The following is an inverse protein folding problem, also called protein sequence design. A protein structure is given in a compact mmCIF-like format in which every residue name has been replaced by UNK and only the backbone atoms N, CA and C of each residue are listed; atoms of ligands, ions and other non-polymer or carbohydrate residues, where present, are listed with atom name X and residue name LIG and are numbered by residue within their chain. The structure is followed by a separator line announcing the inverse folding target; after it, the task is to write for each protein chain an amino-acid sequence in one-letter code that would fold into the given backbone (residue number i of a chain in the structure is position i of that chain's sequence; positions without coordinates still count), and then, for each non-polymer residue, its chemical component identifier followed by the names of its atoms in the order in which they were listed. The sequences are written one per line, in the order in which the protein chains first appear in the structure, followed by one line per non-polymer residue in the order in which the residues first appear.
data_IF_592737045044
#
_entry.id   IF_592737045044
#
_cell.length_a   1.000
_cell.length_b   1.000
_cell.length_c   1.000
_cell.angle_alpha   90.00
_cell.angle_beta   90.00
_cell.angle_gamma   90.00
#
_symmetry.space_group_name_H-M   'P 1'
#
loop_
_entity.id
_entity.type
_entity.pdbx_description
1 polymer ?
#
# COMPACT_ATOMS: atom_id res chain seq x y z
N UNK A 1 -1.45 12.24 18.40
CA UNK A 1 -0.92 12.94 18.28
C UNK A 1 1.00 13.43 18.04
N UNK A 2 1.42 13.71 16.68
CA UNK A 2 2.39 13.27 15.95
C UNK A 2 3.13 14.47 16.83
N UNK A 3 4.80 13.78 17.20
CA UNK A 3 5.35 14.55 18.18
C UNK A 3 6.32 15.50 16.45
N UNK A 4 6.63 17.04 17.30
CA UNK A 4 7.50 17.58 16.80
C UNK A 4 8.76 17.26 16.50
N UNK A 5 9.20 16.64 15.04
CA UNK A 5 10.46 16.20 14.79
C UNK A 5 10.36 15.04 14.23
N UNK A 6 9.38 14.20 13.52
CA UNK A 6 9.41 13.02 13.13
C UNK A 6 9.66 13.64 11.91
N UNK A 7 10.57 12.48 11.46
CA UNK A 7 11.11 13.05 9.05
C UNK A 7 9.94 12.11 9.15
N UNK A 8 9.34 13.09 7.66
CA UNK A 8 8.50 12.55 7.43
C UNK A 8 8.72 10.95 6.47
N UNK A 9 7.87 10.07 6.22
CA UNK A 9 7.78 9.04 6.03
C UNK A 9 8.49 9.58 3.86
N UNK A 10 9.66 8.60 3.22
CA UNK A 10 10.11 8.66 2.32
C UNK A 10 8.59 8.16 1.47
N UNK A 11 7.94 7.80 1.53
CA UNK A 11 6.83 7.35 1.16
C UNK A 11 5.61 7.66 1.94
N UNK A 12 4.35 8.57 1.53
CA UNK A 12 3.28 8.07 2.00
C UNK A 12 1.81 7.08 1.73
N UNK A 13 2.33 6.30 0.82
CA UNK A 13 1.62 4.61 0.87
C UNK A 13 2.47 3.88 1.24
N UNK A 14 1.41 2.67 2.13
CA UNK A 14 1.73 1.99 2.54
C UNK A 14 1.96 0.57 1.22
N UNK A 15 1.85 0.70 0.07
CA UNK A 15 2.41 -0.08 -0.76
C UNK A 15 3.33 0.14 -1.90
N UNK A 16 4.20 -0.20 -2.30
CA UNK A 16 5.15 0.04 -3.57
C UNK A 16 4.75 -0.16 -4.48
N UNK A 17 4.06 0.84 -4.79
CA UNK A 17 2.97 0.99 -6.12
C UNK A 17 3.68 1.41 -7.66
N UNK A 18 4.28 0.80 -8.47
CA UNK A 18 4.87 1.14 -9.53
C UNK A 18 3.87 1.99 -10.31
N UNK A 19 4.65 3.14 -10.92
CA UNK A 19 3.76 4.37 -12.02
C UNK A 19 2.86 4.99 -10.57
N UNK A 20 3.23 5.65 -9.20
CA UNK A 20 2.44 6.58 -8.18
C UNK A 20 2.34 7.55 -8.55
N UNK A 21 1.39 8.02 -8.48
CA UNK A 21 1.49 9.96 -8.55
C UNK A 21 1.73 10.54 -7.31
N UNK A 22 2.40 9.81 -5.96
CA UNK A 22 3.41 11.15 -5.23
C UNK A 22 3.93 12.19 -5.87
N UNK A 23 4.85 11.82 -7.10
CA UNK A 23 6.15 13.02 -7.91
C UNK A 23 4.82 14.22 -8.09
N UNK A 24 3.36 14.20 -8.53
CA UNK A 24 2.60 15.13 -9.14
C UNK A 24 2.62 15.73 -7.40
N UNK A 25 2.49 15.74 -6.40
CA UNK A 25 2.09 16.73 -5.33
C UNK A 25 2.06 17.88 -5.33
N UNK A 26 3.01 18.48 -5.69
CA UNK A 26 3.28 20.28 -6.14
C UNK A 26 2.36 21.08 -7.17
N UNK A 27 2.25 19.57 -8.10
CA UNK A 27 2.00 20.46 -9.39
C UNK A 27 0.00 20.27 -8.94
N UNK A 28 -0.39 19.24 -8.49
CA UNK A 28 -1.78 19.17 -7.94
C UNK A 28 -2.04 20.35 -6.76
N UNK A 29 -1.17 20.60 -6.04
CA UNK A 29 -1.35 21.46 -4.96
C UNK A 29 -1.62 22.78 -5.52
N UNK A 30 -0.78 23.09 -6.11
CA UNK A 30 -1.08 24.63 -6.89
C UNK A 30 -2.80 24.61 -8.12
N UNK A 31 -3.02 23.27 -8.56
CA UNK A 31 -4.18 23.69 -9.16
C UNK A 31 -5.50 23.88 -8.04
N UNK A 32 -5.28 23.21 -6.86
CA UNK A 32 -6.18 23.44 -5.67
C UNK A 32 -5.60 25.08 -5.03
N UNK A 33 -4.95 25.58 -5.42
CA UNK A 33 -4.62 26.83 -4.66
C UNK A 33 -5.04 27.45 -5.47
N UNK A 34 -4.93 27.30 -6.92
CA UNK A 34 -5.42 28.29 -8.29
C UNK A 34 -6.76 28.07 -8.10
N UNK A 35 -7.49 27.17 -7.62
CA UNK A 35 -9.14 26.83 -8.03
C UNK A 35 -9.77 26.78 -6.75
N UNK A 36 -8.88 27.53 -5.78
CA UNK A 36 -9.99 27.94 -4.29
C UNK A 36 -10.42 26.53 -3.42
N UNK A 37 -9.40 25.64 -3.68
CA UNK A 37 -9.86 24.09 -3.93
C UNK A 37 -9.08 23.34 -2.42
N UNK A 38 -8.28 24.09 -1.28
CA UNK A 38 -7.74 23.91 -0.31
C UNK A 38 -9.01 23.35 1.06
N UNK A 39 -8.29 22.44 1.13
CA UNK A 39 -9.32 21.69 2.22
C UNK A 39 -10.77 20.98 2.04
N UNK A 40 -10.76 20.88 0.36
CA UNK A 40 -11.90 20.37 0.04
C UNK A 40 -12.14 18.81 0.04
N UNK A 41 -12.56 17.91 -0.81
CA UNK A 41 -12.69 16.47 -0.62
C UNK A 41 -12.02 16.58 -2.38
N UNK A 42 -10.48 15.40 -2.18
CA UNK A 42 -9.73 14.73 -3.30
C UNK A 42 -10.77 13.66 -3.32
N UNK A 43 -11.07 12.93 -4.65
CA UNK A 43 -11.12 12.06 -5.53
C UNK A 43 -10.07 11.49 -6.45
N UNK A 44 -9.67 10.07 -5.93
CA UNK A 44 -8.92 9.07 -7.12
C UNK A 44 -9.34 7.91 -7.59
N UNK A 45 -10.11 7.84 -8.28
CA UNK A 45 -10.46 7.01 -9.38
C UNK A 45 -9.75 5.61 -9.21
N UNK A 46 -8.52 5.57 -10.04
CA UNK A 46 -7.78 4.87 -9.97
C UNK A 46 -6.20 5.13 -8.99
N UNK A 47 -6.79 4.95 -7.52
CA UNK A 47 -6.09 4.98 -6.54
C UNK A 47 -4.60 4.36 -6.47
N UNK A 48 -4.65 3.07 -6.76
CA UNK A 48 -3.23 2.52 -7.28
C UNK A 48 -2.78 2.69 -5.38
N UNK A 49 -1.28 2.78 -5.51
CA UNK A 49 -0.62 3.27 -4.03
C UNK A 49 -1.23 4.43 -3.09
N UNK A 50 -2.10 5.10 -3.50
CA UNK A 50 -2.59 6.12 -3.30
C UNK A 50 -1.69 7.09 -2.68
N UNK A 51 -0.76 7.54 -3.09
CA UNK A 51 0.31 7.92 -2.32
C UNK A 51 0.00 9.92 -2.50
N UNK A 52 -0.48 9.64 -3.87
CA UNK A 52 -0.85 11.34 -4.04
C UNK A 52 -1.86 11.52 -3.30
N UNK A 53 -3.03 11.04 -2.83
CA UNK A 53 -4.21 11.29 -2.18
C UNK A 53 -3.63 11.20 -0.53
N UNK A 54 -3.13 10.30 -0.14
CA UNK A 54 -2.83 10.00 1.61
C UNK A 54 -1.81 11.36 1.35
N UNK A 55 -0.53 12.11 0.33
CA UNK A 55 0.27 12.69 1.10
C UNK A 55 -0.67 14.04 1.07
N UNK A 56 -1.75 14.24 0.29
CA UNK A 56 -2.72 15.64 0.18
C UNK A 56 -3.31 15.87 1.71
N UNK A 57 -3.90 14.50 2.21
CA UNK A 57 -4.62 14.98 3.66
C UNK A 57 -3.46 14.79 4.86
N UNK A 58 -2.74 14.20 4.67
CA UNK A 58 -1.56 14.51 5.84
C UNK A 58 -0.63 15.15 5.83
N UNK A 59 -0.70 16.39 5.05
CA UNK A 59 -0.02 17.53 4.54
C UNK A 59 -1.57 18.58 4.97
N UNK A 60 -3.08 18.46 5.33
CA UNK A 60 -4.08 19.06 5.30
C UNK A 60 -4.26 19.98 4.29
N UNK A 61 -4.00 19.22 3.11
CA UNK A 61 -4.01 20.41 1.69
C UNK A 61 -5.86 19.89 1.44
N UNK A 62 -6.00 19.04 1.63
CA UNK A 62 -7.51 18.60 1.28
C UNK A 62 -7.85 18.03 2.86
N UNK A 63 -9.59 17.69 3.27
CA UNK A 63 -10.09 17.96 4.70
C UNK A 63 -10.25 16.34 4.41
N UNK A 64 -10.53 15.28 3.28
CA UNK A 64 -11.12 13.92 2.64
C UNK A 64 -10.24 13.81 1.58
N UNK A 65 -10.05 12.37 1.68
CA UNK A 65 -9.79 11.65 0.55
C UNK A 65 -10.90 10.91 -0.07
N UNK A 66 -11.43 10.25 -1.17
CA UNK A 66 -12.03 9.22 -1.25
C UNK A 66 -11.40 8.45 -2.67
N UNK A 67 -11.32 7.59 -2.29
CA UNK A 67 -9.95 6.79 -3.43
C UNK A 67 -10.90 5.05 -3.75
N UNK A 68 -10.65 5.03 -4.68
CA UNK A 68 -11.32 3.73 -5.57
C UNK A 68 -10.07 3.02 -6.54
N UNK A 69 -10.14 2.03 -6.66
CA UNK A 69 -9.52 1.42 -7.54
C UNK A 69 -10.27 -0.22 -8.13
N UNK A 70 -10.09 -0.21 -9.83
CA UNK A 70 -10.88 -0.91 -10.33
C UNK A 70 -10.29 -2.39 -10.32
N UNK A 71 -8.91 -2.80 -9.40
CA UNK A 71 -8.31 -3.93 -9.18
C UNK A 71 -9.34 -4.85 -7.68
N UNK A 72 -9.47 -5.26 -7.99
CA UNK A 72 -10.55 -6.16 -6.78
C UNK A 72 -9.53 -6.15 -5.62
N UNK A 73 -7.88 -6.43 -5.75
CA UNK A 73 -7.01 -6.71 -4.82
C UNK A 73 -6.75 -5.16 -4.20
N UNK A 74 -6.01 -4.56 -4.96
CA UNK A 74 -6.29 -3.24 -4.47
C UNK A 74 -7.24 -2.35 -3.88
N UNK A 75 -8.59 -2.43 -4.20
CA UNK A 75 -9.65 -2.23 -3.19
C UNK A 75 -9.32 -3.12 -1.99
N UNK A 76 -9.21 -4.15 -2.26
CA UNK A 76 -9.51 -5.12 -1.09
C UNK A 76 -8.17 -4.45 -0.12
N UNK A 77 -7.64 -4.54 -0.36
CA UNK A 77 -6.56 -4.25 0.74
C UNK A 77 -6.34 -2.39 1.13
N UNK A 78 -7.03 -1.70 0.42
CA UNK A 78 -7.77 -0.25 1.21
C UNK A 78 -8.72 -0.15 1.97
N UNK A 79 -10.00 -1.52 1.43
CA UNK A 79 -10.63 -1.75 2.37
C UNK A 79 -10.31 -2.32 3.73
N UNK A 80 -9.32 -3.68 3.12
CA UNK A 80 -8.89 -3.92 5.09
C UNK A 80 -8.48 -3.01 6.10
N UNK A 81 -6.96 -2.29 5.34
CA UNK A 81 -6.59 -0.91 6.28
C UNK A 81 -7.53 0.20 6.90
N UNK A 82 -8.60 0.53 6.20
CA UNK A 82 -9.45 1.09 6.81
C UNK A 82 -10.54 0.77 7.64
N UNK A 83 -11.23 -0.71 7.41
CA UNK A 83 -12.88 -0.95 8.19
C UNK A 83 -12.07 -2.08 8.92
N UNK A 84 -10.93 -2.91 8.87
CA UNK A 84 -10.24 -4.14 9.21
C UNK A 84 -9.03 -3.60 9.84
N UNK A 85 -8.82 -2.21 10.53
CA UNK A 85 -7.03 -2.49 10.70
C UNK A 85 -6.74 -3.30 11.62
N UNK A 86 -7.13 -3.69 13.01
CA UNK A 86 -6.65 -4.29 13.99
C UNK A 86 -6.67 -5.24 13.59
N UNK A 87 -7.24 -6.47 12.38
CA UNK A 87 -6.90 -7.56 12.16
C UNK A 87 -5.99 -7.72 11.21
N UNK A 88 -5.95 -6.96 10.10
CA UNK A 88 -4.98 -6.64 9.39
C UNK A 88 -3.67 -6.29 9.73
N UNK A 89 -3.20 -5.70 10.84
CA UNK A 89 -2.65 -5.27 11.41
C UNK A 89 -1.90 -6.68 12.54
N UNK A 90 -2.45 -7.43 13.10
CA UNK A 90 -2.30 -8.65 13.63
C UNK A 90 -2.29 -9.74 12.69
N UNK A 91 -2.27 -9.80 11.27
CA UNK A 91 -1.95 -10.40 10.20
C UNK A 91 -0.82 -9.95 9.74
N UNK A 92 -0.10 -8.62 9.60
CA UNK A 92 1.21 -8.07 9.80
C UNK A 92 2.57 -9.06 10.78
N UNK A 93 1.91 -8.38 11.86
CA UNK A 93 2.80 -9.27 12.91
C UNK A 93 2.80 -10.86 13.51
N UNK A 94 1.75 -11.66 12.91
CA UNK A 94 1.89 -12.85 12.93
C UNK A 94 2.37 -14.05 11.96
N UNK A 95 1.67 -13.02 10.51
CA UNK A 95 2.60 -13.76 9.52
C UNK A 95 3.63 -14.23 8.75
N UNK A 96 4.66 -15.45 9.05
CA UNK A 96 5.53 -15.74 8.74
C UNK A 96 6.42 -14.99 7.39
N UNK A 97 7.34 -14.77 7.22
CA UNK A 97 8.28 -14.09 5.73
C UNK A 97 9.26 -15.46 5.50
N UNK A 98 8.32 -16.05 5.00
CA UNK A 98 8.86 -17.77 4.67
C UNK A 98 8.45 -17.55 2.72
N UNK A 99 9.36 -18.59 2.09
CA UNK A 99 8.88 -18.82 0.43
C UNK A 99 7.92 -19.35 0.54
N UNK A 100 7.28 -20.40 2.06
CA UNK A 100 5.86 -21.90 1.95
C UNK A 100 4.55 -19.84 2.14
N UNK A 101 4.78 -19.84 2.94
CA UNK A 101 3.94 -18.97 2.88
C UNK A 101 3.81 -17.43 1.70
N UNK A 102 4.70 -17.58 1.03
CA UNK A 102 4.59 -16.69 -0.09
C UNK A 102 3.85 -17.37 -1.28
N UNK A 103 4.31 -18.64 -1.35
CA UNK A 103 3.31 -19.42 -1.90
C UNK A 103 1.70 -19.43 -1.68
N UNK A 104 1.77 -19.49 -0.19
CA UNK A 104 0.33 -19.38 -0.17
C UNK A 104 -0.47 -17.93 -0.11
N UNK A 105 0.22 -17.24 0.31
CA UNK A 105 -0.45 -15.89 -0.33
C UNK A 105 -0.76 -15.52 -1.85
N UNK A 106 0.23 -15.96 -2.92
CA UNK A 106 0.38 -16.24 -4.04
C UNK A 106 -1.36 -17.35 -4.27
N UNK A 107 -1.01 -17.90 -3.65
CA UNK A 107 -2.56 -18.34 -4.04
C UNK A 107 -4.04 -18.28 -3.87
N UNK A 108 -3.54 -17.45 -2.63
CA UNK A 108 -5.25 -16.26 -2.20
C UNK A 108 -5.31 -15.44 -3.24
N UNK A 109 -3.69 -15.12 -3.57
CA UNK A 109 -3.80 -14.06 -4.76
C UNK A 109 -4.82 -14.25 -6.02
N UNK A 110 -4.56 -15.11 -6.43
CA UNK A 110 -4.46 -16.11 -7.88
C UNK A 110 -5.74 -16.93 -7.84
N UNK A 111 -6.05 -17.48 -6.82
CA UNK A 111 -7.58 -18.05 -6.65
C UNK A 111 -8.44 -17.09 -5.81
N UNK A 112 -8.79 -15.78 -5.98
CA UNK A 112 -9.26 -14.91 -5.81
C UNK A 112 -11.17 -15.24 -5.27
N UNK A 113 -11.47 -16.10 -5.59
CA UNK A 113 -13.15 -16.48 -5.94
C UNK A 113 -13.57 -16.59 -4.41
N UNK A 114 -13.12 -17.49 -3.62
CA UNK A 114 -13.36 -17.90 -2.51
C UNK A 114 -12.47 -17.14 -1.31
N UNK A 115 -11.99 -16.00 -1.46
CA UNK A 115 -11.01 -15.19 -0.18
C UNK A 115 -12.21 -14.53 0.15
N UNK A 116 -11.67 -13.62 1.72
CA UNK A 116 -12.23 -12.79 1.90
C UNK A 116 -11.69 -11.70 1.73
N UNK A 117 -12.55 -10.25 2.01
CA UNK A 117 -11.79 -8.82 1.64
C UNK A 117 -10.74 -8.74 2.19
N UNK A 118 -10.49 -9.18 3.33
CA UNK A 118 -9.51 -9.37 4.30
C UNK A 118 -7.78 -9.72 3.83
N UNK A 119 -8.29 -11.46 3.59
CA UNK A 119 -7.27 -12.26 3.01
C UNK A 119 -7.08 -11.63 1.54
N UNK A 120 -7.73 -11.35 0.94
CA UNK A 120 -7.05 -10.89 -0.55
C UNK A 120 -6.50 -9.64 -0.14
N UNK A 121 -6.83 -8.35 0.87
CA UNK A 121 -6.43 -7.42 0.72
C UNK A 121 -4.67 -7.79 1.42
N UNK A 122 -4.78 -8.66 2.50
CA UNK A 122 -3.75 -9.12 2.83
C UNK A 122 -2.59 -9.62 2.03
N UNK A 123 -2.80 -10.45 1.45
CA UNK A 123 -2.10 -11.49 0.28
C UNK A 123 -1.46 -10.38 -0.92
N UNK A 124 -2.49 -9.60 -1.23
CA UNK A 124 -1.83 -8.34 -1.76
C UNK A 124 -0.85 -7.71 -1.82
N UNK A 125 -0.86 -6.67 0.01
CA UNK A 125 0.36 -6.48 0.95
C UNK A 125 1.12 -7.07 0.54
N UNK A 126 1.09 -8.66 0.81
CA UNK A 126 2.79 -9.57 1.30
C UNK A 126 2.96 -9.46 0.18
N UNK A 127 2.74 -9.73 -0.92
CA UNK A 127 3.19 -10.13 -2.42
C UNK A 127 3.56 -8.68 -2.60
N UNK A 128 3.17 -7.44 -2.91
CA UNK A 128 3.78 -6.12 -2.65
C UNK A 128 5.16 -6.01 -1.85
N UNK A 129 5.30 -6.42 -0.54
CA UNK A 129 6.41 -6.50 -0.07
C UNK A 129 7.61 -7.52 -0.22
N UNK A 130 7.66 -8.35 -0.40
CA UNK A 130 8.06 -9.63 -1.03
C UNK A 130 8.74 -9.64 -2.29
N UNK A 131 8.09 -9.05 -3.23
CA UNK A 131 7.92 -9.65 -4.58
C UNK A 131 9.19 -8.10 -4.90
N UNK A 132 10.00 -8.59 -6.21
CA UNK A 132 10.58 -7.14 -6.93
C UNK A 132 9.72 -6.06 -6.92
N UNK A 133 10.12 -4.87 -6.87
CA UNK A 133 9.68 -3.43 -7.13
C UNK A 133 8.14 -3.48 -6.66
N UNK A 134 7.94 -4.69 -5.94
CA UNK A 134 5.97 -4.08 -5.50
C UNK A 134 5.39 -4.92 -6.67
N UNK A 135 5.57 -5.12 -7.49
CA UNK A 135 5.26 -5.80 -9.01
C UNK A 135 4.32 -6.83 -8.22
N UNK A 136 3.22 -7.07 -8.05
CA UNK A 136 2.30 -8.27 -6.97
C UNK A 136 2.26 -9.52 -8.02
N UNK A 137 1.79 -9.29 -8.85
CA UNK A 137 2.58 -10.71 -10.06
C UNK A 137 3.87 -11.12 -10.22
N UNK A 138 4.49 -10.34 -9.58
CA UNK A 138 6.09 -10.72 -10.35
C UNK A 138 6.22 -11.55 -9.47
N UNK A 139 7.93 -11.90 -9.29
CA UNK A 139 9.05 -12.79 -8.97
C UNK A 139 9.29 -12.26 -7.27
N UNK A 140 9.49 -13.46 -6.65
CA UNK A 140 10.11 -13.18 -4.91
C UNK A 140 11.63 -12.11 -4.97
N UNK A 141 11.69 -11.41 -4.09
CA UNK A 141 13.12 -11.13 -3.57
C UNK A 141 14.27 -11.73 -3.62
N UNK A 142 15.22 -12.20 -4.08
CA UNK A 142 16.17 -12.93 -3.73
C UNK A 142 15.85 -14.10 -4.29
N UNK A 143 15.22 -14.47 -5.26
CA UNK A 143 14.35 -15.73 -6.38
C UNK A 143 14.01 -17.06 -5.23
N UNK A 144 13.87 -18.40 -5.70
CA UNK A 144 13.24 -19.25 -4.93
C UNK A 144 14.06 -19.85 -4.07
N UNK A 145 15.46 -19.48 -4.22
CA UNK A 145 16.58 -20.15 -3.46
C UNK A 145 17.42 -19.45 -2.31
N UNK A 146 16.46 -17.82 -2.30
CA UNK A 146 17.01 -16.65 -1.47
C UNK A 146 18.18 -16.88 -1.41
N UNK A 147 19.18 -16.53 -2.29
CA UNK A 147 20.59 -16.53 -2.63
C UNK A 147 20.81 -15.50 -3.32
N UNK A 148 20.16 -14.07 -3.70
CA UNK A 148 20.84 -12.88 -3.78
C UNK A 148 20.71 -11.80 -2.91
N UNK A 149 21.44 -10.69 -2.49
CA UNK A 149 21.64 -9.79 -1.91
C UNK A 149 20.62 -9.35 -1.02
N UNK A 150 19.51 -9.08 -1.58
CA UNK A 150 18.50 -8.62 -0.91
C UNK A 150 17.27 -10.02 -1.17
N UNK A 151 17.03 -10.69 -0.05
CA UNK A 151 16.37 -11.53 0.52
C UNK A 151 14.50 -11.11 0.14
N UNK A 152 13.53 -12.08 0.51
CA UNK A 152 12.27 -11.80 0.77
C UNK A 152 11.96 -9.94 1.20
N UNK A 153 12.34 -10.78 3.11
CA UNK A 153 11.92 -9.76 4.12
C UNK A 153 12.88 -8.39 3.63
N UNK A 154 13.53 -7.98 2.65
CA UNK A 154 14.49 -6.62 2.45
C UNK A 154 13.34 -5.64 2.56
N UNK A 155 12.00 -5.69 2.54
CA UNK A 155 10.88 -4.91 2.59
C UNK A 155 9.68 -5.00 3.19
N UNK A 156 9.81 -5.40 3.92
CA UNK A 156 8.59 -5.89 4.97
C UNK A 156 9.08 -6.09 6.23
N UNK A 157 9.66 -4.65 6.55
CA UNK A 157 9.90 -4.46 7.98
C UNK A 157 8.75 -4.11 9.36
N UNK A 158 8.40 -5.18 10.01
CA UNK A 158 7.29 -5.07 10.70
C UNK A 158 6.86 -4.08 11.32
N UNK A 159 8.04 -3.79 12.34
CA UNK A 159 8.25 -2.78 13.29
C UNK A 159 8.13 -1.26 12.36
N UNK A 160 8.05 -1.18 10.96
CA UNK A 160 7.88 0.31 10.61
C UNK A 160 6.98 0.46 9.52
N UNK A 161 6.14 -0.65 9.18
CA UNK A 161 4.92 -1.20 8.99
C UNK A 161 3.51 -0.56 9.66
#
# INVERSE_FOLDING_TARGET
MRKRGDKMPSTYSPLRYPGGKSKFYDYIKQILICNNLIGETYIEPFAGGAGLAVKLLLNNDVKRIVINDFDPAIYSFWHSILYETDAFCDLIDSTPITLDEWKNQRNTYMDNNDSSTLELGFATFYLNRTNVSGVIKGGIIGGQEQTGTYKMDARFNKKNL
#
